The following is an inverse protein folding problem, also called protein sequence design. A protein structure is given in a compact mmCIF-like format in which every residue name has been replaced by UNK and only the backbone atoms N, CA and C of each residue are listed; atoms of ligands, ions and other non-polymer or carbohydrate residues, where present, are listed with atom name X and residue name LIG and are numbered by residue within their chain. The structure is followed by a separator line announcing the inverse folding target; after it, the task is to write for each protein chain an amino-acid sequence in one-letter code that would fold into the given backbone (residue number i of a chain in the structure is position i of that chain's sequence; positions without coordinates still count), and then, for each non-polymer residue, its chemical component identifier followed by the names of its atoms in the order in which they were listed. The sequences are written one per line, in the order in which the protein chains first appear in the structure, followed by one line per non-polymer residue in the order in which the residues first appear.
data_IF_028950293941
#
_entry.id   IF_028950293941
#
_cell.length_a   1.000
_cell.length_b   1.000
_cell.length_c   1.000
_cell.angle_alpha   90.00
_cell.angle_beta   90.00
_cell.angle_gamma   90.00
#
_symmetry.space_group_name_H-M   'P 1'
#
loop_
_entity.id
_entity.type
_entity.pdbx_description
1 polymer ?
2 polymer ?
3 branched ?
4 non-polymer ?
5 non-polymer ?
#
# COMPACT_ATOMS: atom_id res chain seq x y z
N UNK A 6 -7.44 -42.13 12.37
CA UNK A 6 -7.04 -40.80 12.82
C UNK A 6 -5.68 -40.39 12.28
N UNK A 7 -5.54 -39.13 11.89
CA UNK A 7 -4.24 -38.66 11.41
C UNK A 7 -4.09 -37.20 11.79
N UNK A 8 -2.84 -36.75 11.85
CA UNK A 8 -2.51 -35.37 12.16
C UNK A 8 -1.67 -34.81 11.01
N UNK A 9 -2.02 -33.60 10.57
CA UNK A 9 -1.28 -32.87 9.56
C UNK A 9 -1.00 -31.47 10.06
N UNK A 10 0.12 -30.90 9.61
CA UNK A 10 0.53 -29.56 9.99
C UNK A 10 0.69 -28.70 8.75
N UNK A 11 0.18 -27.47 8.83
CA UNK A 11 0.04 -26.60 7.68
C UNK A 11 0.90 -25.36 7.88
N UNK A 12 1.76 -25.09 6.89
CA UNK A 12 2.69 -23.97 6.96
C UNK A 12 1.96 -22.64 6.80
N UNK A 13 2.58 -21.54 7.21
CA UNK A 13 2.05 -20.22 6.85
C UNK A 13 2.00 -20.06 5.33
N UNK A 14 1.08 -19.22 4.88
CA UNK A 14 0.85 -19.00 3.46
C UNK A 14 1.51 -17.70 3.02
N UNK A 15 2.22 -17.76 1.87
CA UNK A 15 2.85 -16.57 1.32
C UNK A 15 1.87 -15.40 1.22
N UNK A 16 0.60 -15.70 0.92
CA UNK A 16 -0.44 -14.68 0.92
C UNK A 16 -0.40 -13.89 2.23
N UNK A 17 -0.55 -14.60 3.35
CA UNK A 17 -0.55 -13.93 4.64
C UNK A 17 0.84 -13.45 5.03
N UNK A 18 1.89 -14.12 4.56
CA UNK A 18 3.25 -13.70 4.90
C UNK A 18 3.60 -12.38 4.25
N UNK A 19 3.44 -12.29 2.93
CA UNK A 19 3.89 -11.13 2.18
C UNK A 19 2.84 -10.02 2.22
N UNK A 20 1.60 -10.33 1.84
CA UNK A 20 0.52 -9.36 1.85
C UNK A 20 -0.34 -9.53 3.11
N UNK A 21 0.23 -9.10 4.22
CA UNK A 21 -0.46 -9.20 5.50
C UNK A 21 0.52 -9.01 6.63
N UNK A 22 0.15 -9.55 7.80
CA UNK A 22 1.00 -9.41 8.97
C UNK A 22 0.57 -10.36 10.10
N UNK A 23 0.04 -11.53 9.74
CA UNK A 23 -0.42 -12.47 10.76
C UNK A 23 -0.36 -13.93 10.29
N UNK A 24 0.86 -14.46 10.17
CA UNK A 24 1.01 -15.87 9.88
C UNK A 24 0.53 -16.71 11.06
N UNK A 25 -0.30 -17.71 10.79
CA UNK A 25 -0.92 -18.49 11.86
C UNK A 25 -0.18 -19.81 12.04
N UNK A 26 -0.13 -20.58 10.94
CA UNK A 26 0.34 -21.96 10.93
C UNK A 26 -0.70 -22.84 11.63
N UNK A 27 -1.07 -23.98 11.04
CA UNK A 27 -2.21 -24.76 11.52
C UNK A 27 -1.84 -26.23 11.70
N UNK A 28 -2.03 -26.74 12.92
CA UNK A 28 -1.92 -28.16 13.22
C UNK A 28 -3.34 -28.70 13.42
N UNK A 29 -3.79 -29.53 12.49
CA UNK A 29 -5.14 -30.07 12.51
C UNK A 29 -5.09 -31.58 12.62
N UNK A 30 -5.83 -32.10 13.60
CA UNK A 30 -6.01 -33.53 13.77
C UNK A 30 -7.31 -33.93 13.10
N UNK A 31 -7.23 -35.02 12.34
CA UNK A 31 -8.38 -35.50 11.52
C UNK A 31 -8.84 -36.93 11.88
N UNK A 32 -10.15 -37.01 12.07
CA UNK A 32 -11.06 -38.16 12.26
C UNK A 32 -10.94 -39.05 13.49
N UNK A 33 -12.12 -39.44 13.99
CA UNK A 33 -12.26 -40.49 15.04
C UNK A 33 -13.53 -40.25 15.88
N UNK A 34 -14.57 -39.57 15.34
CA UNK A 34 -15.77 -39.39 16.18
C UNK A 34 -15.38 -39.23 17.65
N UNK A 35 -14.72 -38.10 17.91
CA UNK A 35 -14.21 -37.83 19.22
C UNK A 35 -14.97 -36.66 19.87
N UNK A 36 -15.01 -36.60 21.21
CA UNK A 36 -15.41 -35.35 21.87
C UNK A 36 -14.38 -34.24 21.68
N UNK A 37 -13.31 -34.51 20.94
CA UNK A 37 -12.22 -33.56 20.72
C UNK A 37 -11.56 -33.16 22.04
N UNK A 38 -11.37 -34.14 22.92
CA UNK A 38 -10.59 -33.92 24.13
C UNK A 38 -9.27 -33.29 23.78
N UNK A 39 -8.44 -34.03 23.05
CA UNK A 39 -7.23 -33.51 22.39
C UNK A 39 -6.28 -32.96 23.46
N UNK A 40 -5.59 -31.86 23.09
CA UNK A 40 -4.49 -31.13 23.72
C UNK A 40 -3.30 -31.05 22.77
N UNK A 41 -2.82 -29.84 22.52
CA UNK A 41 -1.79 -29.56 21.54
C UNK A 41 -0.59 -28.91 22.22
N UNK A 42 0.60 -29.26 21.77
CA UNK A 42 1.83 -28.68 22.29
C UNK A 42 2.71 -28.22 21.13
N UNK A 43 3.37 -27.10 21.34
CA UNK A 43 4.06 -26.38 20.27
C UNK A 43 5.46 -26.00 20.73
N UNK A 44 6.30 -25.66 19.74
CA UNK A 44 7.72 -25.33 19.90
C UNK A 44 7.95 -23.91 20.45
N UNK A 45 8.14 -22.83 19.65
CA UNK A 45 8.30 -21.50 20.25
C UNK A 45 7.16 -21.28 21.26
N UNK A 46 7.46 -21.31 22.56
CA UNK A 46 6.43 -21.17 23.58
C UNK A 46 6.21 -19.72 23.99
N UNK A 47 5.48 -19.54 25.09
CA UNK A 47 5.42 -18.28 25.83
C UNK A 47 5.11 -17.08 24.95
N UNK A 48 6.08 -16.66 24.13
CA UNK A 48 5.98 -15.55 23.20
C UNK A 48 4.56 -15.22 22.79
N UNK A 49 3.96 -16.08 21.98
CA UNK A 49 2.53 -16.05 21.77
C UNK A 49 1.95 -17.38 22.21
N UNK A 50 0.67 -17.38 22.52
CA UNK A 50 0.02 -18.59 23.04
C UNK A 50 -0.82 -19.26 21.95
N UNK A 51 -0.89 -20.59 22.03
CA UNK A 51 -1.58 -21.38 21.01
C UNK A 51 -3.09 -21.35 21.23
N UNK A 52 -3.83 -21.53 20.14
CA UNK A 52 -5.29 -21.50 20.14
C UNK A 52 -5.82 -22.74 19.45
N UNK A 53 -6.78 -23.41 20.08
CA UNK A 53 -7.53 -24.50 19.48
C UNK A 53 -8.78 -23.93 18.81
N UNK A 54 -9.51 -24.76 18.08
CA UNK A 54 -10.64 -24.28 17.30
C UNK A 54 -11.79 -25.28 17.36
N UNK A 55 -12.86 -24.95 16.65
CA UNK A 55 -14.09 -25.75 16.70
C UNK A 55 -13.88 -27.10 16.03
N UNK A 56 -14.47 -28.16 16.58
CA UNK A 56 -14.47 -29.45 15.88
C UNK A 56 -15.21 -29.35 14.55
N UNK A 57 -14.61 -28.67 13.57
CA UNK A 57 -15.26 -28.51 12.28
C UNK A 57 -15.65 -29.86 11.72
N UNK A 58 -16.89 -30.26 11.98
CA UNK A 58 -17.38 -31.61 11.71
C UNK A 58 -17.07 -32.06 10.29
N UNK A 59 -15.82 -32.48 10.07
CA UNK A 59 -15.24 -33.11 8.89
C UNK A 59 -16.22 -34.17 8.42
N UNK A 60 -16.44 -34.32 7.09
CA UNK A 60 -17.33 -35.39 6.61
C UNK A 60 -17.07 -36.77 7.21
N UNK A 61 -18.05 -37.66 7.10
CA UNK A 61 -18.00 -39.02 7.68
C UNK A 61 -17.78 -38.89 9.19
N UNK A 62 -17.08 -39.86 9.76
CA UNK A 62 -16.75 -39.82 11.18
C UNK A 62 -15.34 -39.37 11.46
N UNK A 63 -15.01 -38.14 11.08
CA UNK A 63 -13.72 -37.55 11.42
C UNK A 63 -13.81 -36.42 12.44
N UNK A 64 -14.70 -35.46 12.20
CA UNK A 64 -14.76 -34.32 13.16
C UNK A 64 -13.31 -33.91 13.39
N UNK A 65 -12.79 -33.08 12.49
CA UNK A 65 -11.42 -32.65 12.64
C UNK A 65 -11.34 -31.42 13.54
N UNK A 66 -10.22 -31.33 14.26
CA UNK A 66 -9.96 -30.25 15.21
C UNK A 66 -8.61 -29.65 14.85
N UNK A 67 -8.50 -28.34 14.97
CA UNK A 67 -7.35 -27.62 14.45
C UNK A 67 -6.70 -26.77 15.54
N UNK A 68 -5.47 -26.34 15.28
CA UNK A 68 -4.74 -25.43 16.14
C UNK A 68 -4.04 -24.38 15.32
N UNK A 69 -3.89 -23.20 15.90
CA UNK A 69 -3.05 -22.15 15.35
C UNK A 69 -2.31 -21.50 16.50
N UNK A 70 -1.14 -20.94 16.18
CA UNK A 70 -0.42 -20.05 17.09
C UNK A 70 -0.15 -18.78 16.30
N UNK A 71 -0.78 -17.66 16.63
CA UNK A 71 -0.60 -16.44 15.84
C UNK A 71 0.78 -15.83 16.00
N UNK A 72 1.10 -14.91 15.10
CA UNK A 72 2.27 -14.05 15.22
C UNK A 72 3.60 -14.67 14.84
N UNK A 73 3.63 -15.93 14.42
CA UNK A 73 4.89 -16.59 14.08
C UNK A 73 5.40 -16.19 12.70
N UNK A 74 5.44 -14.87 12.44
CA UNK A 74 5.97 -14.39 11.17
C UNK A 74 7.49 -14.32 11.17
N UNK A 75 8.10 -13.99 12.30
CA UNK A 75 9.55 -13.88 12.37
C UNK A 75 10.27 -15.22 12.57
N UNK A 76 9.74 -16.19 13.33
CA UNK A 76 10.50 -17.44 13.50
C UNK A 76 10.50 -18.30 12.25
N UNK A 77 9.47 -18.18 11.40
CA UNK A 77 9.52 -18.81 10.08
C UNK A 77 10.72 -18.32 9.29
N UNK A 78 10.93 -16.99 9.26
CA UNK A 78 12.00 -16.44 8.44
C UNK A 78 13.39 -16.79 8.98
N UNK A 79 13.54 -16.95 10.29
CA UNK A 79 14.82 -17.47 10.79
C UNK A 79 14.83 -18.99 10.93
N UNK A 80 14.20 -19.68 9.96
CA UNK A 80 14.27 -21.12 9.78
C UNK A 80 13.51 -21.85 10.88
N UNK A 81 14.11 -21.91 12.06
CA UNK A 81 13.64 -22.52 13.31
C UNK A 81 12.55 -23.58 13.18
N UNK A 82 12.87 -24.81 13.59
CA UNK A 82 12.00 -25.96 13.37
C UNK A 82 10.77 -25.90 14.27
N UNK A 83 9.59 -26.08 13.67
CA UNK A 83 8.33 -26.09 14.41
C UNK A 83 7.81 -27.51 14.62
N UNK A 84 7.33 -27.78 15.86
CA UNK A 84 6.76 -29.06 16.24
C UNK A 84 5.31 -28.87 16.69
N UNK A 85 4.51 -29.90 16.45
CA UNK A 85 3.16 -30.01 17.01
C UNK A 85 2.96 -31.44 17.49
N UNK A 86 2.41 -31.60 18.68
CA UNK A 86 2.12 -32.93 19.20
C UNK A 86 0.74 -32.91 19.83
N UNK A 87 -0.08 -33.89 19.46
CA UNK A 87 -1.44 -34.00 19.95
C UNK A 87 -1.66 -35.39 20.52
N UNK A 88 -2.25 -35.46 21.71
CA UNK A 88 -2.64 -36.72 22.33
C UNK A 88 -4.14 -36.65 22.53
N UNK A 89 -4.85 -37.58 21.93
CA UNK A 89 -6.23 -37.43 21.51
C UNK A 89 -7.22 -38.19 22.40
N UNK A 90 -8.52 -37.89 22.30
CA UNK A 90 -9.51 -38.52 23.19
C UNK A 90 -9.84 -39.97 22.83
N UNK A 91 -8.94 -40.64 22.12
CA UNK A 91 -9.05 -42.07 21.88
C UNK A 91 -7.99 -42.81 22.70
N UNK A 92 -6.95 -43.36 22.07
CA UNK A 92 -6.15 -44.35 22.77
C UNK A 92 -4.73 -44.34 22.18
N UNK A 93 -4.06 -45.49 22.24
CA UNK A 93 -2.74 -45.73 21.69
C UNK A 93 -1.71 -44.68 22.12
N UNK A 94 -1.14 -43.99 21.14
CA UNK A 94 0.03 -43.18 21.34
C UNK A 94 -0.24 -41.81 20.70
N UNK A 95 0.10 -40.70 21.37
CA UNK A 95 -0.09 -39.39 20.74
C UNK A 95 0.58 -39.28 19.38
N UNK A 96 0.14 -38.31 18.60
CA UNK A 96 0.64 -38.12 17.25
C UNK A 96 1.39 -36.80 17.21
N UNK A 97 2.37 -36.70 16.31
CA UNK A 97 3.19 -35.50 16.28
C UNK A 97 3.64 -35.23 14.86
N UNK A 98 3.74 -33.94 14.52
CA UNK A 98 4.27 -33.49 13.25
C UNK A 98 5.27 -32.39 13.50
N UNK A 99 5.97 -32.02 12.44
CA UNK A 99 6.98 -30.97 12.50
C UNK A 99 7.26 -30.51 11.08
N UNK A 100 7.47 -29.20 10.93
CA UNK A 100 7.92 -28.61 9.68
C UNK A 100 8.92 -27.51 10.00
N UNK A 101 9.38 -26.83 8.96
CA UNK A 101 10.26 -25.68 9.04
C UNK A 101 10.38 -25.11 7.64
N UNK A 102 11.05 -23.97 7.52
CA UNK A 102 11.26 -23.34 6.22
C UNK A 102 12.16 -24.22 5.36
N UNK A 103 11.65 -24.62 4.19
CA UNK A 103 12.29 -25.65 3.38
C UNK A 103 13.73 -25.31 3.06
N UNK A 104 14.58 -26.35 3.01
CA UNK A 104 16.00 -26.18 2.82
C UNK A 104 16.39 -25.71 1.43
N UNK A 105 16.52 -26.66 0.50
CA UNK A 105 16.84 -26.30 -0.88
C UNK A 105 15.79 -25.35 -1.44
N UNK A 106 16.24 -24.44 -2.30
CA UNK A 106 15.27 -23.50 -2.86
C UNK A 106 15.10 -23.69 -4.36
N UNK A 107 15.54 -22.68 -5.14
CA UNK A 107 15.51 -22.55 -6.60
C UNK A 107 14.57 -21.40 -6.93
N UNK A 108 15.10 -20.19 -7.17
CA UNK A 108 14.23 -19.07 -7.57
C UNK A 108 13.35 -19.35 -8.78
N UNK A 109 12.12 -18.83 -8.79
CA UNK A 109 11.29 -18.92 -9.99
C UNK A 109 11.93 -18.23 -11.18
N UNK A 110 11.60 -18.71 -12.37
CA UNK A 110 11.84 -17.99 -13.61
C UNK A 110 10.49 -17.64 -14.21
N UNK A 111 10.28 -16.35 -14.45
CA UNK A 111 8.96 -15.80 -14.73
C UNK A 111 8.97 -15.22 -16.13
N UNK A 112 7.90 -15.47 -16.87
CA UNK A 112 7.83 -15.12 -18.28
C UNK A 112 6.39 -14.72 -18.59
N UNK A 113 6.20 -13.48 -19.01
CA UNK A 113 4.88 -13.01 -19.42
C UNK A 113 4.88 -13.04 -20.94
N UNK A 114 3.92 -13.74 -21.52
CA UNK A 114 3.95 -14.06 -22.94
C UNK A 114 2.75 -13.51 -23.69
N UNK A 115 2.86 -13.32 -25.01
CA UNK A 115 1.97 -12.39 -25.72
C UNK A 115 0.64 -13.03 -26.08
N UNK A 116 -0.32 -12.21 -26.53
CA UNK A 116 -1.54 -12.76 -27.10
C UNK A 116 -1.24 -13.53 -28.37
N UNK A 117 -2.10 -14.48 -28.75
CA UNK A 117 -1.92 -15.16 -30.04
C UNK A 117 -1.94 -14.17 -31.19
N UNK A 118 -1.02 -14.37 -32.13
CA UNK A 118 -1.00 -13.54 -33.35
C UNK A 118 -2.35 -13.58 -34.04
N UNK A 119 -2.95 -14.78 -34.13
CA UNK A 119 -4.24 -14.96 -34.79
C UNK A 119 -5.42 -14.50 -33.97
N UNK A 120 -5.26 -14.27 -32.67
CA UNK A 120 -6.35 -13.75 -31.86
C UNK A 120 -6.35 -12.23 -31.79
N UNK A 121 -5.17 -11.61 -31.76
CA UNK A 121 -5.11 -10.15 -31.63
C UNK A 121 -5.56 -9.46 -32.92
N UNK A 122 -5.40 -10.12 -34.07
CA UNK A 122 -5.90 -9.56 -35.32
C UNK A 122 -7.40 -9.32 -35.23
N UNK A 123 -8.13 -10.27 -34.65
CA UNK A 123 -9.57 -10.16 -34.43
C UNK A 123 -9.76 -9.30 -33.18
N UNK A 124 -9.58 -7.98 -33.36
CA UNK A 124 -9.55 -7.02 -32.26
C UNK A 124 -10.79 -7.07 -31.38
N UNK A 125 -10.74 -7.85 -30.31
CA UNK A 125 -11.79 -7.90 -29.29
C UNK A 125 -11.19 -8.08 -27.91
N UNK A 126 -11.33 -9.29 -27.36
CA UNK A 126 -10.60 -9.70 -26.16
C UNK A 126 -9.46 -10.61 -26.58
N UNK A 127 -8.33 -10.48 -25.89
CA UNK A 127 -7.15 -11.32 -26.12
C UNK A 127 -6.55 -11.71 -24.77
N UNK A 128 -5.44 -12.46 -24.84
CA UNK A 128 -4.95 -13.24 -23.71
C UNK A 128 -3.52 -12.86 -23.38
N UNK A 129 -3.29 -12.42 -22.14
CA UNK A 129 -1.95 -12.35 -21.58
C UNK A 129 -1.73 -13.56 -20.70
N UNK A 130 -0.52 -14.13 -20.78
CA UNK A 130 -0.16 -15.32 -20.04
C UNK A 130 1.06 -15.03 -19.17
N UNK A 131 1.14 -15.74 -18.05
CA UNK A 131 2.24 -15.57 -17.11
C UNK A 131 2.69 -16.94 -16.64
N UNK A 132 4.00 -17.16 -16.64
CA UNK A 132 4.57 -18.48 -16.44
C UNK A 132 5.61 -18.43 -15.32
N UNK A 133 5.28 -19.00 -14.18
CA UNK A 133 6.24 -19.26 -13.11
C UNK A 133 6.77 -20.67 -13.27
N UNK A 134 8.08 -20.84 -13.10
CA UNK A 134 8.72 -22.06 -13.57
C UNK A 134 9.94 -22.39 -12.71
N UNK A 135 10.20 -23.69 -12.55
CA UNK A 135 11.38 -24.16 -11.85
C UNK A 135 11.66 -23.47 -10.54
N UNK A 136 10.85 -23.74 -9.51
CA UNK A 136 11.07 -23.05 -8.23
C UNK A 136 11.04 -23.98 -7.01
N UNK A 137 10.90 -23.40 -5.81
CA UNK A 137 11.34 -24.08 -4.59
C UNK A 137 10.18 -24.88 -3.97
N UNK A 138 9.52 -24.53 -2.85
CA UNK A 138 8.25 -25.20 -2.58
C UNK A 138 7.19 -24.71 -3.56
N UNK A 139 6.20 -25.56 -3.77
CA UNK A 139 5.17 -25.30 -4.75
C UNK A 139 4.42 -24.01 -4.48
N UNK A 140 4.43 -23.52 -3.25
CA UNK A 140 3.66 -22.34 -2.89
C UNK A 140 4.21 -21.09 -3.58
N UNK A 141 3.36 -20.44 -4.37
CA UNK A 141 3.67 -19.17 -5.03
C UNK A 141 2.47 -18.24 -4.96
N UNK A 142 2.71 -16.99 -5.35
CA UNK A 142 1.68 -15.97 -5.48
C UNK A 142 1.91 -15.26 -6.79
N UNK A 143 0.91 -15.26 -7.67
CA UNK A 143 0.94 -14.48 -8.90
C UNK A 143 -0.14 -13.42 -8.83
N UNK A 144 0.25 -12.15 -8.99
CA UNK A 144 -0.67 -11.02 -9.01
C UNK A 144 -0.42 -10.24 -10.30
N UNK A 145 -1.49 -9.90 -11.00
CA UNK A 145 -1.41 -9.10 -12.23
C UNK A 145 -1.53 -7.61 -11.89
N UNK A 146 -1.01 -6.77 -12.78
CA UNK A 146 -1.08 -5.33 -12.61
C UNK A 146 -1.43 -4.65 -13.93
N UNK A 147 -2.39 -3.73 -13.88
CA UNK A 147 -2.66 -2.79 -14.97
C UNK A 147 -2.04 -1.45 -14.61
N UNK A 148 -1.40 -0.81 -15.58
CA UNK A 148 -0.62 0.38 -15.31
C UNK A 148 0.27 0.18 -14.11
N UNK A 149 -0.20 0.63 -12.96
CA UNK A 149 0.43 0.32 -11.68
C UNK A 149 -0.65 0.10 -10.62
N UNK A 150 -1.73 -0.58 -11.01
CA UNK A 150 -2.81 -0.92 -10.10
C UNK A 150 -3.01 -2.43 -10.05
N UNK A 151 -3.11 -2.98 -8.85
CA UNK A 151 -3.41 -4.40 -8.68
C UNK A 151 -4.85 -4.67 -9.12
N UNK A 152 -5.01 -5.52 -10.13
CA UNK A 152 -6.34 -5.95 -10.51
C UNK A 152 -6.91 -6.85 -9.43
N UNK A 153 -8.21 -6.76 -9.14
CA UNK A 153 -8.82 -7.73 -8.24
C UNK A 153 -8.57 -9.14 -8.76
N UNK A 154 -8.42 -10.08 -7.81
CA UNK A 154 -8.17 -11.47 -8.16
C UNK A 154 -9.17 -11.98 -9.19
N UNK A 155 -10.39 -11.44 -9.17
CA UNK A 155 -11.48 -11.94 -9.99
C UNK A 155 -11.37 -11.57 -11.47
N UNK A 156 -10.42 -10.74 -11.86
CA UNK A 156 -10.28 -10.38 -13.26
C UNK A 156 -9.28 -11.25 -14.01
N UNK A 157 -8.47 -12.02 -13.31
CA UNK A 157 -7.48 -12.91 -13.92
C UNK A 157 -7.59 -14.31 -13.34
N UNK A 158 -7.20 -15.29 -14.14
CA UNK A 158 -7.24 -16.70 -13.75
C UNK A 158 -5.82 -17.19 -13.54
N UNK A 159 -5.60 -17.88 -12.42
CA UNK A 159 -4.30 -18.49 -12.11
C UNK A 159 -4.49 -19.97 -11.85
N UNK A 160 -3.77 -20.80 -12.59
CA UNK A 160 -3.65 -22.19 -12.21
C UNK A 160 -2.70 -22.33 -11.02
N UNK A 161 -2.72 -23.55 -10.46
CA UNK A 161 -1.95 -23.96 -9.27
C UNK A 161 -0.60 -24.52 -9.67
N UNK A 162 0.31 -24.62 -8.71
CA UNK A 162 1.62 -25.22 -8.95
C UNK A 162 1.54 -26.73 -9.06
N UNK A 163 2.25 -27.26 -10.05
CA UNK A 163 2.34 -28.70 -10.29
C UNK A 163 3.76 -29.04 -10.71
N UNK A 164 4.28 -30.15 -10.19
CA UNK A 164 5.60 -30.60 -10.62
C UNK A 164 5.62 -30.82 -12.12
N UNK A 165 6.63 -30.27 -12.76
CA UNK A 165 6.98 -30.46 -14.15
C UNK A 165 7.93 -31.64 -14.31
N UNK A 166 7.77 -32.43 -15.38
CA UNK A 166 8.70 -33.55 -15.61
C UNK A 166 10.12 -33.06 -15.78
N UNK A 167 10.85 -33.03 -14.68
CA UNK A 167 12.13 -32.35 -14.61
C UNK A 167 13.27 -33.35 -14.62
N UNK A 168 14.39 -32.95 -15.20
CA UNK A 168 15.59 -33.76 -15.22
C UNK A 168 16.32 -33.57 -13.89
N UNK A 169 16.10 -34.47 -12.95
CA UNK A 169 16.77 -34.39 -11.67
C UNK A 169 16.05 -33.54 -10.65
N UNK A 170 16.47 -32.29 -10.51
CA UNK A 170 15.89 -31.38 -9.53
C UNK A 170 14.39 -31.26 -9.71
N UNK A 171 13.65 -31.65 -8.67
CA UNK A 171 12.19 -31.64 -8.69
C UNK A 171 11.72 -30.20 -8.52
N UNK A 172 11.24 -29.60 -9.60
CA UNK A 172 10.83 -28.20 -9.60
C UNK A 172 9.39 -28.07 -10.07
N UNK A 173 8.77 -26.96 -9.71
CA UNK A 173 7.35 -26.73 -9.94
C UNK A 173 7.15 -25.72 -11.06
N UNK A 174 5.87 -25.43 -11.36
CA UNK A 174 5.52 -24.51 -12.42
C UNK A 174 4.09 -24.01 -12.21
N UNK A 175 3.83 -22.78 -12.64
CA UNK A 175 2.52 -22.16 -12.48
C UNK A 175 2.27 -21.30 -13.71
N UNK A 176 0.99 -21.22 -14.13
CA UNK A 176 0.59 -20.32 -15.20
C UNK A 176 -0.62 -19.49 -14.78
N UNK A 177 -0.79 -18.37 -15.48
CA UNK A 177 -1.85 -17.42 -15.21
C UNK A 177 -2.24 -16.75 -16.51
N UNK A 178 -3.51 -16.38 -16.62
CA UNK A 178 -4.05 -15.73 -17.80
C UNK A 178 -4.86 -14.51 -17.36
N UNK A 179 -4.59 -13.38 -18.00
CA UNK A 179 -5.42 -12.18 -17.88
C UNK A 179 -5.98 -11.86 -19.25
N UNK A 180 -7.30 -11.98 -19.39
CA UNK A 180 -7.97 -11.62 -20.63
C UNK A 180 -8.36 -10.16 -20.58
N UNK A 181 -8.00 -9.41 -21.64
CA UNK A 181 -8.13 -7.97 -21.66
C UNK A 181 -8.69 -7.53 -23.01
N UNK A 182 -9.16 -6.29 -23.05
CA UNK A 182 -9.74 -5.71 -24.26
C UNK A 182 -8.64 -5.18 -25.17
N UNK A 183 -8.82 -5.39 -26.48
CA UNK A 183 -7.77 -5.08 -27.45
C UNK A 183 -7.41 -3.59 -27.46
N UNK A 184 -8.42 -2.71 -27.36
CA UNK A 184 -8.17 -1.28 -27.43
C UNK A 184 -7.14 -0.85 -26.37
N UNK A 185 -7.14 -1.49 -25.21
CA UNK A 185 -6.14 -1.19 -24.20
C UNK A 185 -4.74 -1.54 -24.69
N UNK A 186 -4.61 -2.68 -25.36
CA UNK A 186 -3.30 -3.17 -25.80
C UNK A 186 -2.72 -2.30 -26.91
N UNK A 187 -3.50 -2.06 -27.97
CA UNK A 187 -3.05 -1.20 -29.06
C UNK A 187 -2.93 0.25 -28.62
N UNK A 188 -3.63 0.65 -27.56
CA UNK A 188 -3.52 2.02 -27.04
C UNK A 188 -2.10 2.30 -26.55
N UNK A 189 -1.59 1.45 -25.66
CA UNK A 189 -0.21 1.55 -25.27
C UNK A 189 0.08 1.50 -23.78
N UNK A 190 -0.94 1.30 -22.96
CA UNK A 190 -0.70 1.28 -21.52
C UNK A 190 -0.11 -0.08 -21.10
N UNK A 191 0.30 -0.16 -19.84
CA UNK A 191 1.26 -1.16 -19.39
C UNK A 191 0.63 -2.19 -18.46
N UNK A 192 0.95 -3.46 -18.69
CA UNK A 192 0.53 -4.57 -17.84
C UNK A 192 1.76 -5.29 -17.29
N UNK A 193 1.59 -5.94 -16.15
CA UNK A 193 2.68 -6.63 -15.49
C UNK A 193 2.16 -7.89 -14.81
N UNK A 194 3.06 -8.84 -14.62
CA UNK A 194 2.84 -10.00 -13.79
C UNK A 194 3.91 -10.03 -12.71
N UNK A 195 3.52 -10.37 -11.49
CA UNK A 195 4.47 -10.39 -10.38
C UNK A 195 4.32 -11.69 -9.61
N UNK A 196 5.46 -12.31 -9.30
CA UNK A 196 5.52 -13.61 -8.66
C UNK A 196 6.28 -13.46 -7.34
N UNK A 197 5.62 -13.80 -6.25
CA UNK A 197 6.24 -13.84 -4.94
C UNK A 197 6.53 -15.28 -4.56
N UNK A 198 7.68 -15.49 -3.93
CA UNK A 198 8.16 -16.83 -3.68
C UNK A 198 9.12 -16.80 -2.50
N UNK A 199 9.12 -17.90 -1.75
CA UNK A 199 9.93 -18.00 -0.54
C UNK A 199 11.39 -17.73 -0.86
N UNK A 200 11.91 -18.37 -1.92
CA UNK A 200 13.31 -18.22 -2.31
C UNK A 200 13.65 -16.77 -2.63
N UNK A 201 13.07 -16.24 -3.73
CA UNK A 201 13.32 -14.92 -4.27
C UNK A 201 13.73 -13.89 -3.23
N UNK A 202 14.81 -13.15 -3.51
CA UNK A 202 15.44 -12.34 -2.45
C UNK A 202 14.62 -11.11 -2.09
N UNK A 203 14.05 -10.44 -3.07
CA UNK A 203 13.25 -9.24 -2.89
C UNK A 203 11.78 -9.60 -2.69
N UNK A 204 11.53 -10.83 -2.23
CA UNK A 204 10.18 -11.39 -2.10
C UNK A 204 9.58 -11.57 -3.48
N UNK A 205 8.67 -10.68 -3.86
CA UNK A 205 8.16 -10.68 -5.22
C UNK A 205 9.26 -10.29 -6.21
N UNK A 206 9.02 -10.60 -7.48
CA UNK A 206 9.81 -10.05 -8.59
C UNK A 206 8.86 -9.72 -9.74
N UNK A 207 8.99 -8.50 -10.24
CA UNK A 207 8.15 -8.01 -11.34
C UNK A 207 8.85 -8.20 -12.68
N UNK A 208 8.06 -8.59 -13.69
CA UNK A 208 8.46 -8.47 -15.08
C UNK A 208 7.24 -8.01 -15.86
N UNK A 209 7.44 -7.08 -16.78
CA UNK A 209 6.39 -6.27 -17.39
C UNK A 209 6.17 -6.72 -18.84
N UNK A 210 5.31 -5.97 -19.56
CA UNK A 210 5.05 -6.26 -20.96
C UNK A 210 4.64 -4.98 -21.69
N UNK A 211 5.18 -4.82 -22.89
CA UNK A 211 4.71 -3.87 -23.88
C UNK A 211 4.52 -4.64 -25.18
N UNK A 212 4.35 -3.96 -26.31
CA UNK A 212 4.21 -4.67 -27.58
C UNK A 212 5.15 -4.13 -28.66
N UNK B 4 24.00 7.79 8.75
CA UNK B 4 22.55 7.96 8.63
C UNK B 4 22.14 8.29 7.20
N UNK B 5 20.82 8.35 7.02
CA UNK B 5 20.09 8.34 5.77
C UNK B 5 19.29 9.63 5.64
N UNK B 6 18.72 9.91 4.46
CA UNK B 6 17.73 10.97 4.44
C UNK B 6 16.37 10.45 4.90
N UNK B 7 15.77 9.54 4.09
CA UNK B 7 14.49 8.83 4.15
C UNK B 7 13.71 9.44 2.99
N UNK B 8 12.85 8.70 2.30
CA UNK B 8 12.32 9.16 1.01
C UNK B 8 11.44 10.39 1.14
N UNK B 9 11.30 11.08 0.02
CA UNK B 9 10.59 12.36 -0.03
C UNK B 9 9.11 12.17 -0.33
N UNK B 10 8.34 13.18 0.04
CA UNK B 10 6.90 13.23 -0.16
C UNK B 10 6.55 14.55 -0.83
N UNK B 11 5.91 14.48 -1.99
CA UNK B 11 5.57 15.67 -2.75
C UNK B 11 4.11 15.61 -3.16
N UNK B 12 3.55 16.78 -3.43
CA UNK B 12 2.22 16.94 -4.04
C UNK B 12 2.43 17.82 -5.26
N UNK B 13 2.61 17.16 -6.41
CA UNK B 13 3.00 17.84 -7.65
C UNK B 13 2.04 18.97 -8.03
N UNK B 14 0.80 18.92 -7.56
CA UNK B 14 -0.13 20.03 -7.68
C UNK B 14 -0.38 20.60 -6.29
N UNK B 15 -0.65 21.90 -6.24
CA UNK B 15 -0.63 22.64 -4.98
C UNK B 15 -1.42 21.90 -3.91
N UNK B 16 -0.86 21.77 -2.69
CA UNK B 16 -1.34 20.74 -1.76
C UNK B 16 -2.57 21.12 -0.96
N UNK B 17 -3.31 22.12 -1.41
CA UNK B 17 -4.55 22.53 -0.75
C UNK B 17 -5.64 22.60 -1.82
N UNK B 18 -6.76 21.96 -1.54
CA UNK B 18 -7.76 21.68 -2.57
C UNK B 18 -9.15 21.94 -2.04
N UNK B 19 -10.04 22.41 -2.91
CA UNK B 19 -11.43 22.61 -2.49
C UNK B 19 -12.05 21.28 -2.10
N UNK B 20 -12.75 21.29 -0.97
CA UNK B 20 -13.36 20.07 -0.45
C UNK B 20 -14.09 19.36 -1.59
N UNK B 21 -13.58 18.19 -1.96
CA UNK B 21 -13.98 17.57 -3.21
C UNK B 21 -13.02 17.80 -4.34
N UNK B 22 -11.79 18.18 -4.03
CA UNK B 22 -10.77 18.42 -5.02
C UNK B 22 -9.86 17.22 -5.21
N UNK B 23 -9.12 17.24 -6.32
CA UNK B 23 -8.28 16.12 -6.73
C UNK B 23 -6.85 16.59 -6.96
N UNK B 24 -5.89 15.80 -6.45
CA UNK B 24 -4.47 16.14 -6.50
C UNK B 24 -3.66 14.87 -6.74
N UNK B 25 -2.41 15.06 -7.14
CA UNK B 25 -1.57 13.99 -7.67
C UNK B 25 -0.37 13.79 -6.72
N UNK B 26 -0.64 13.19 -5.56
CA UNK B 26 0.40 13.04 -4.55
C UNK B 26 1.42 12.00 -5.00
N UNK B 27 2.66 12.17 -4.55
CA UNK B 27 3.79 11.42 -5.10
C UNK B 27 4.80 11.16 -3.99
N UNK B 28 5.35 9.95 -3.97
CA UNK B 28 6.43 9.57 -3.07
C UNK B 28 7.72 9.32 -3.85
N UNK B 29 8.76 8.95 -3.13
CA UNK B 29 10.00 8.45 -3.70
C UNK B 29 9.89 6.92 -3.82
N UNK B 30 10.76 6.34 -4.62
CA UNK B 30 10.62 4.94 -5.01
C UNK B 30 11.85 4.15 -4.56
N UNK B 31 11.73 3.43 -3.45
CA UNK B 31 12.74 2.45 -3.07
C UNK B 31 12.51 1.22 -3.95
N UNK B 32 13.35 0.99 -4.98
CA UNK B 32 13.08 -0.09 -5.94
C UNK B 32 13.43 -1.49 -5.43
N UNK B 33 13.91 -1.61 -4.20
CA UNK B 33 14.02 -2.90 -3.52
C UNK B 33 12.88 -3.10 -2.53
N UNK B 34 11.81 -2.32 -2.69
CA UNK B 34 10.60 -2.42 -1.88
C UNK B 34 9.42 -2.68 -2.82
N UNK B 35 8.83 -3.88 -2.73
CA UNK B 35 7.68 -4.22 -3.56
C UNK B 35 6.41 -3.54 -3.08
N UNK B 36 6.28 -3.32 -1.78
CA UNK B 36 5.02 -2.85 -1.19
C UNK B 36 5.18 -1.42 -0.66
N UNK B 37 4.23 -0.56 -1.00
CA UNK B 37 4.26 0.85 -0.64
C UNK B 37 2.88 1.29 -0.19
N UNK B 38 2.83 1.92 0.98
CA UNK B 38 1.61 2.14 1.76
C UNK B 38 1.51 3.62 2.08
N UNK B 39 0.50 4.29 1.55
CA UNK B 39 0.23 5.66 1.97
C UNK B 39 -0.56 5.64 3.27
N UNK B 40 -0.01 6.29 4.28
CA UNK B 40 -0.62 6.37 5.60
C UNK B 40 -1.17 7.77 5.83
N UNK B 41 -2.15 7.86 6.73
CA UNK B 41 -2.51 9.14 7.32
C UNK B 41 -2.38 8.99 8.82
N UNK B 42 -1.33 9.60 9.38
CA UNK B 42 -1.10 9.54 10.82
C UNK B 42 -2.29 10.11 11.56
N UNK B 43 -3.22 9.22 11.88
CA UNK B 43 -4.54 9.54 12.42
C UNK B 43 -4.63 8.99 13.84
N UNK B 44 -4.74 9.89 14.81
CA UNK B 44 -4.96 9.51 16.20
C UNK B 44 -3.96 8.49 16.72
N UNK B 45 -2.83 8.96 17.25
CA UNK B 45 -1.85 8.15 17.96
C UNK B 45 -1.12 7.14 17.08
N UNK B 46 -1.60 6.94 15.86
CA UNK B 46 -1.15 5.83 15.03
C UNK B 46 -1.04 6.29 13.58
N UNK B 47 -1.14 5.31 12.67
CA UNK B 47 -1.12 5.54 11.23
C UNK B 47 -1.93 4.41 10.60
N UNK B 48 -2.64 4.72 9.52
CA UNK B 48 -3.61 3.77 8.97
C UNK B 48 -3.54 3.76 7.45
N UNK B 49 -3.80 2.59 6.87
CA UNK B 49 -3.67 2.40 5.43
C UNK B 49 -4.85 3.03 4.69
N UNK B 50 -4.54 3.95 3.77
CA UNK B 50 -5.53 4.44 2.82
C UNK B 50 -5.38 3.77 1.46
N UNK B 51 -4.23 3.94 0.82
CA UNK B 51 -3.98 3.31 -0.47
C UNK B 51 -2.77 2.38 -0.36
N UNK B 52 -2.68 1.46 -1.33
CA UNK B 52 -1.71 0.38 -1.32
C UNK B 52 -1.31 0.11 -2.76
N UNK B 53 -0.12 0.55 -3.16
CA UNK B 53 0.42 0.27 -4.48
C UNK B 53 1.61 -0.68 -4.36
N UNK B 54 1.45 -1.87 -4.94
CA UNK B 54 2.44 -2.93 -4.96
C UNK B 54 3.28 -2.84 -6.23
N UNK B 55 4.49 -3.38 -6.17
CA UNK B 55 5.37 -3.43 -7.33
C UNK B 55 6.65 -2.67 -7.10
N UNK B 56 7.55 -2.82 -8.07
CA UNK B 56 8.84 -2.14 -8.07
C UNK B 56 8.76 -0.96 -9.04
N UNK B 57 9.70 -0.01 -8.88
CA UNK B 57 9.81 1.13 -9.80
C UNK B 57 11.27 1.31 -10.18
N UNK B 58 11.66 0.60 -11.23
CA UNK B 58 13.00 0.68 -11.80
C UNK B 58 12.91 1.79 -12.84
N UNK B 59 11.90 2.66 -12.71
CA UNK B 59 11.74 3.77 -13.64
C UNK B 59 11.42 5.05 -12.90
N UNK B 60 10.13 5.36 -12.82
CA UNK B 60 9.63 6.58 -12.21
C UNK B 60 9.69 6.51 -10.69
N UNK B 61 8.91 7.37 -10.05
CA UNK B 61 8.63 7.39 -8.63
C UNK B 61 7.14 7.18 -8.43
N UNK B 62 6.69 6.71 -7.26
CA UNK B 62 5.29 6.31 -7.12
C UNK B 62 4.41 7.51 -6.80
N UNK B 63 3.30 7.63 -7.54
CA UNK B 63 2.28 8.64 -7.27
C UNK B 63 1.01 8.00 -6.74
N UNK B 64 0.37 8.71 -5.81
CA UNK B 64 -0.99 8.46 -5.37
C UNK B 64 -1.89 9.52 -6.01
N UNK B 65 -3.20 9.36 -5.86
CA UNK B 65 -4.15 10.40 -6.24
C UNK B 65 -5.27 10.41 -5.21
N UNK B 66 -5.49 11.55 -4.57
CA UNK B 66 -6.63 11.75 -3.71
C UNK B 66 -7.66 12.56 -4.47
N UNK B 67 -8.76 11.93 -4.85
CA UNK B 67 -9.84 12.62 -5.51
C UNK B 67 -11.02 12.73 -4.55
N UNK B 68 -11.92 13.67 -4.83
CA UNK B 68 -13.08 13.94 -3.98
C UNK B 68 -12.62 14.20 -2.55
N UNK B 69 -11.87 15.29 -2.43
CA UNK B 69 -11.14 15.59 -1.20
C UNK B 69 -12.11 15.81 -0.06
N UNK B 70 -11.93 15.04 1.01
CA UNK B 70 -12.81 15.09 2.16
C UNK B 70 -12.15 15.84 3.33
N UNK B 71 -12.99 16.28 4.26
CA UNK B 71 -12.52 16.54 5.60
C UNK B 71 -11.87 15.29 6.17
N UNK B 72 -12.36 14.12 5.77
CA UNK B 72 -11.74 12.85 6.14
C UNK B 72 -10.31 12.76 5.61
N UNK B 73 -10.06 13.32 4.43
CA UNK B 73 -8.83 13.09 3.69
C UNK B 73 -7.74 14.10 4.01
N UNK B 74 -7.92 14.91 5.04
CA UNK B 74 -6.95 15.94 5.41
C UNK B 74 -6.22 15.53 6.68
N UNK B 75 -4.91 15.74 6.70
CA UNK B 75 -4.10 15.40 7.84
C UNK B 75 -2.66 15.13 7.44
N UNK B 76 -1.99 14.30 8.25
CA UNK B 76 -0.60 13.92 8.02
C UNK B 76 -0.53 12.67 7.14
N UNK B 77 0.09 12.79 5.98
CA UNK B 77 0.26 11.67 5.06
C UNK B 77 1.73 11.23 5.04
N UNK B 78 1.95 9.92 5.02
CA UNK B 78 3.30 9.36 5.07
C UNK B 78 3.36 8.08 4.24
N UNK B 79 4.46 7.88 3.52
CA UNK B 79 4.67 6.64 2.78
C UNK B 79 5.33 5.56 3.63
N UNK B 80 5.02 4.32 3.31
CA UNK B 80 5.54 3.14 4.01
C UNK B 80 6.08 2.15 2.98
N UNK B 81 7.35 1.80 3.14
CA UNK B 81 8.06 0.92 2.21
C UNK B 81 8.35 -0.40 2.93
N UNK B 82 8.12 -1.52 2.25
CA UNK B 82 8.43 -2.84 2.79
C UNK B 82 9.47 -3.51 1.91
N UNK B 83 10.68 -3.70 2.44
CA UNK B 83 11.78 -4.33 1.74
C UNK B 83 11.99 -5.72 2.32
N UNK B 84 11.96 -6.73 1.46
CA UNK B 84 12.23 -8.10 1.89
C UNK B 84 11.20 -8.69 2.83
N UNK B 85 11.64 -9.08 4.04
CA UNK B 85 10.75 -9.71 5.00
C UNK B 85 10.81 -9.08 6.38
N UNK B 86 11.43 -7.91 6.54
CA UNK B 86 11.51 -7.29 7.85
C UNK B 86 11.92 -5.81 7.80
N UNK B 87 12.44 -5.35 6.66
CA UNK B 87 12.87 -3.96 6.54
C UNK B 87 11.65 -3.09 6.27
N UNK B 88 11.44 -2.08 7.12
CA UNK B 88 10.32 -1.16 6.95
C UNK B 88 10.85 0.27 7.03
N UNK B 89 10.85 0.94 5.90
CA UNK B 89 11.38 2.29 5.80
C UNK B 89 10.23 3.26 5.55
N UNK B 90 10.25 4.38 6.25
CA UNK B 90 9.12 5.29 6.25
C UNK B 90 9.23 6.30 5.11
N UNK B 91 9.00 7.57 5.43
CA UNK B 91 9.19 8.73 4.58
C UNK B 91 8.88 9.94 5.44
N UNK B 92 9.54 11.06 5.15
CA UNK B 92 9.21 12.23 5.96
C UNK B 92 7.79 12.67 5.64
N UNK B 93 7.18 13.38 6.60
CA UNK B 93 5.75 13.59 6.59
C UNK B 93 5.33 14.71 5.65
N UNK B 94 4.10 14.62 5.17
CA UNK B 94 3.42 15.66 4.43
C UNK B 94 2.03 15.83 5.01
N UNK B 95 1.51 17.05 4.90
CA UNK B 95 0.14 17.31 5.31
C UNK B 95 -0.68 17.90 4.16
N UNK B 96 -1.97 17.57 4.18
CA UNK B 96 -2.96 18.12 3.26
C UNK B 96 -4.07 18.82 4.02
N UNK B 97 -4.68 19.80 3.36
CA UNK B 97 -5.72 20.62 3.94
C UNK B 97 -6.77 20.94 2.87
N UNK B 98 -8.03 21.05 3.30
CA UNK B 98 -9.14 21.29 2.41
C UNK B 98 -9.48 22.78 2.44
N UNK B 99 -10.20 23.24 1.41
CA UNK B 99 -10.74 24.59 1.39
C UNK B 99 -12.21 24.55 1.03
N UNK B 100 -12.91 25.63 1.37
CA UNK B 100 -14.32 25.71 1.09
C UNK B 100 -15.15 25.24 2.27
N UNK B 101 -14.97 25.86 3.42
CA UNK B 101 -15.63 25.36 4.63
C UNK B 101 -16.29 26.43 5.46
N UNK B 102 -15.65 27.58 5.64
CA UNK B 102 -16.09 28.54 6.64
C UNK B 102 -16.81 29.71 5.99
N UNK B 103 -16.08 30.53 5.26
CA UNK B 103 -16.62 31.70 4.59
C UNK B 103 -15.46 32.50 4.05
N UNK B 104 -15.53 32.94 2.79
CA UNK B 104 -14.36 33.56 2.19
C UNK B 104 -13.97 34.81 2.98
N UNK B 105 -12.74 34.90 3.47
CA UNK B 105 -12.23 36.18 3.97
C UNK B 105 -12.16 37.17 2.83
N UNK B 106 -11.75 38.40 3.09
CA UNK B 106 -11.46 39.34 2.01
C UNK B 106 -10.15 40.03 2.31
N UNK B 107 -9.36 40.20 1.27
CA UNK B 107 -8.01 40.74 1.33
C UNK B 107 -7.94 42.02 0.53
N UNK B 108 -6.88 42.79 0.75
CA UNK B 108 -6.71 44.03 -0.01
C UNK B 108 -5.30 44.56 0.17
N UNK B 109 -5.02 45.63 -0.56
CA UNK B 109 -3.68 46.18 -0.74
C UNK B 109 -3.58 47.53 -0.04
N UNK B 110 -2.34 48.01 0.08
CA UNK B 110 -2.06 49.40 0.46
C UNK B 110 -1.61 50.25 -0.73
N UNK B 111 -1.02 49.63 -1.76
CA UNK B 111 -0.66 50.35 -2.98
C UNK B 111 -1.40 49.75 -4.18
N UNK B 112 -0.84 49.89 -5.37
CA UNK B 112 -1.50 49.41 -6.57
C UNK B 112 -1.24 47.95 -6.84
N UNK B 113 -2.05 47.37 -7.74
CA UNK B 113 -1.92 45.93 -8.04
C UNK B 113 -0.66 45.54 -8.80
N UNK B 114 0.17 46.48 -9.25
CA UNK B 114 1.47 46.15 -9.83
C UNK B 114 2.55 46.99 -9.15
N UNK B 115 2.89 46.60 -7.93
CA UNK B 115 3.94 47.29 -7.20
C UNK B 115 5.30 46.83 -7.71
N UNK B 116 6.10 47.78 -8.21
CA UNK B 116 7.49 47.48 -8.49
C UNK B 116 8.23 47.40 -7.16
N UNK B 117 8.94 46.31 -6.88
CA UNK B 117 9.19 45.88 -5.51
C UNK B 117 10.29 46.60 -4.76
N UNK B 118 11.02 47.53 -5.37
CA UNK B 118 12.04 48.26 -4.63
C UNK B 118 11.55 48.76 -3.28
N UNK B 119 10.24 48.97 -3.17
CA UNK B 119 9.56 49.39 -1.95
C UNK B 119 8.47 48.37 -1.63
N UNK B 120 7.86 48.52 -0.46
CA UNK B 120 7.10 47.43 0.18
C UNK B 120 5.62 47.44 -0.18
N UNK B 121 4.99 46.28 -0.05
CA UNK B 121 3.54 46.13 -0.10
C UNK B 121 3.11 45.16 1.00
N UNK B 122 2.19 45.61 1.84
CA UNK B 122 1.53 44.74 2.80
C UNK B 122 0.11 44.47 2.34
N UNK B 123 -0.31 43.21 2.48
CA UNK B 123 -1.70 42.81 2.25
C UNK B 123 -2.40 42.69 3.59
N UNK B 124 -3.65 43.13 3.63
CA UNK B 124 -4.47 43.03 4.84
C UNK B 124 -5.59 42.06 4.53
N UNK B 125 -5.59 40.91 5.19
CA UNK B 125 -6.61 39.90 4.99
C UNK B 125 -7.35 39.67 6.29
N UNK B 126 -8.67 39.75 6.27
CA UNK B 126 -9.40 39.37 7.47
C UNK B 126 -10.85 39.05 7.12
N UNK B 127 -11.53 38.47 8.09
CA UNK B 127 -12.96 38.23 8.07
C UNK B 127 -13.61 39.03 9.19
N UNK B 128 -14.73 39.67 8.89
CA UNK B 128 -15.43 40.49 9.88
C UNK B 128 -16.45 39.71 10.70
N UNK B 129 -16.86 38.51 10.23
CA UNK B 129 -17.96 37.82 10.88
C UNK B 129 -17.61 36.38 11.22
N UNK B 130 -16.38 35.95 10.97
CA UNK B 130 -15.98 34.55 11.17
C UNK B 130 -14.67 34.60 11.96
N UNK B 131 -14.70 34.39 13.27
CA UNK B 131 -13.47 34.62 14.07
C UNK B 131 -12.42 33.55 13.88
N UNK B 132 -11.78 33.54 12.72
CA UNK B 132 -10.75 32.54 12.44
C UNK B 132 -9.60 32.68 13.43
N UNK B 133 -9.06 31.54 13.88
CA UNK B 133 -7.88 31.54 14.74
C UNK B 133 -6.71 32.25 14.06
N UNK B 134 -6.39 31.84 12.83
CA UNK B 134 -5.26 32.37 12.09
C UNK B 134 -5.63 32.50 10.63
N UNK B 135 -4.78 33.18 9.87
CA UNK B 135 -4.95 33.29 8.43
C UNK B 135 -3.65 32.91 7.73
N UNK B 136 -3.81 32.31 6.55
CA UNK B 136 -2.71 31.91 5.70
C UNK B 136 -2.95 32.47 4.30
N UNK B 137 -1.92 33.10 3.73
CA UNK B 137 -2.05 33.75 2.43
C UNK B 137 -1.47 32.83 1.37
N UNK B 138 -2.32 32.38 0.44
CA UNK B 138 -1.99 31.28 -0.45
C UNK B 138 -1.74 31.80 -1.86
N UNK B 139 -0.50 31.68 -2.32
CA UNK B 139 -0.15 31.92 -3.71
C UNK B 139 -0.54 30.72 -4.56
N UNK B 140 -0.92 30.99 -5.80
CA UNK B 140 -1.18 29.93 -6.76
C UNK B 140 0.14 29.26 -7.16
N UNK B 141 0.02 28.05 -7.71
CA UNK B 141 1.17 27.36 -8.25
C UNK B 141 2.07 26.73 -7.20
N UNK B 142 2.88 27.53 -6.51
CA UNK B 142 3.85 27.05 -5.54
C UNK B 142 3.30 25.94 -4.68
N UNK B 143 4.00 24.81 -4.69
CA UNK B 143 3.48 23.50 -4.28
C UNK B 143 3.66 23.21 -2.79
N UNK B 144 3.23 24.13 -1.92
CA UNK B 144 3.49 23.95 -0.50
C UNK B 144 2.56 24.80 0.34
N UNK B 145 2.51 24.46 1.63
CA UNK B 145 1.84 25.20 2.70
C UNK B 145 2.36 26.62 2.68
N UNK B 146 1.54 27.64 2.92
CA UNK B 146 1.90 28.99 2.51
C UNK B 146 3.18 29.53 3.13
N UNK B 147 3.82 30.43 2.38
CA UNK B 147 5.02 31.10 2.86
C UNK B 147 4.73 31.93 4.11
N UNK B 148 3.51 32.44 4.24
CA UNK B 148 3.15 33.38 5.31
C UNK B 148 1.87 32.96 6.00
N UNK B 149 1.87 33.03 7.34
CA UNK B 149 0.72 32.73 8.17
C UNK B 149 0.81 33.52 9.46
N UNK B 150 -0.32 34.07 9.90
CA UNK B 150 -0.36 34.89 11.11
C UNK B 150 -1.61 34.60 11.92
N UNK B 151 -1.68 35.19 13.12
CA UNK B 151 -2.82 35.05 14.01
C UNK B 151 -3.19 36.30 14.78
N UNK B 152 -2.95 37.47 14.20
CA UNK B 152 -3.34 38.75 14.78
C UNK B 152 -4.54 39.31 14.03
N UNK B 153 -5.29 40.18 14.70
CA UNK B 153 -6.64 40.46 14.22
C UNK B 153 -6.67 41.09 12.82
N UNK B 154 -5.66 41.86 12.37
CA UNK B 154 -5.55 42.12 10.94
C UNK B 154 -4.49 41.21 10.37
N UNK B 155 -4.66 40.66 9.17
CA UNK B 155 -3.57 39.87 8.60
C UNK B 155 -2.56 40.84 7.99
N UNK B 156 -1.55 41.18 8.77
CA UNK B 156 -0.42 42.01 8.37
C UNK B 156 0.61 41.13 7.68
N UNK B 157 0.50 40.99 6.37
CA UNK B 157 1.45 40.25 5.55
C UNK B 157 2.10 41.20 4.55
N UNK B 158 3.21 41.82 4.92
CA UNK B 158 3.91 42.47 3.83
C UNK B 158 4.91 41.53 3.20
N UNK B 159 5.45 41.98 2.09
CA UNK B 159 6.22 41.15 1.20
C UNK B 159 7.68 41.57 1.20
N UNK B 160 8.01 42.62 1.94
CA UNK B 160 9.29 43.27 1.84
C UNK B 160 9.49 43.77 0.43
N UNK B 161 10.68 44.24 0.13
CA UNK B 161 11.04 44.40 -1.28
C UNK B 161 10.86 43.09 -2.05
N UNK B 162 9.72 42.99 -2.72
CA UNK B 162 9.30 41.84 -3.51
C UNK B 162 10.39 41.54 -4.56
N UNK B 163 10.27 40.41 -5.24
CA UNK B 163 10.93 40.21 -6.54
C UNK B 163 10.16 39.12 -7.27
N UNK B 164 10.29 39.13 -8.61
CA UNK B 164 9.20 38.63 -9.45
C UNK B 164 8.82 37.19 -9.16
N UNK B 165 9.74 36.38 -8.63
CA UNK B 165 9.28 35.06 -8.20
C UNK B 165 8.24 35.17 -7.10
N UNK B 166 7.97 36.39 -6.63
CA UNK B 166 6.75 36.73 -5.90
C UNK B 166 5.85 37.51 -6.87
N UNK B 167 5.11 36.78 -7.72
CA UNK B 167 4.17 37.41 -8.64
C UNK B 167 3.20 36.36 -9.15
N UNK B 168 2.05 36.85 -9.63
CA UNK B 168 0.99 35.97 -10.12
C UNK B 168 -0.34 36.22 -9.43
N UNK B 169 -1.04 35.15 -9.08
CA UNK B 169 -2.35 35.23 -8.45
C UNK B 169 -2.26 34.78 -6.99
N UNK B 170 -2.93 35.53 -6.11
CA UNK B 170 -2.85 35.32 -4.67
C UNK B 170 -4.25 35.33 -4.09
N UNK B 171 -4.45 34.53 -3.03
CA UNK B 171 -5.68 34.58 -2.23
C UNK B 171 -5.30 34.30 -0.77
N UNK B 172 -6.33 34.13 0.06
CA UNK B 172 -6.14 34.08 1.51
C UNK B 172 -7.25 33.25 2.12
N UNK B 173 -6.89 32.48 3.16
CA UNK B 173 -7.79 31.52 3.77
C UNK B 173 -7.80 31.68 5.28
N UNK B 174 -8.98 31.47 5.87
CA UNK B 174 -9.11 31.40 7.31
C UNK B 174 -8.62 30.09 7.88
N UNK B 175 -8.66 29.98 9.21
CA UNK B 175 -8.04 28.84 9.88
C UNK B 175 -8.44 28.84 11.36
N UNK B 176 -8.79 27.68 11.93
CA UNK B 176 -9.06 27.59 13.36
C UNK B 176 -8.02 26.75 14.10
N UNK B 177 -8.29 26.59 15.39
CA UNK B 177 -7.41 25.92 16.35
C UNK B 177 -7.21 24.45 15.99
N UNK B 178 -8.25 23.64 16.20
CA UNK B 178 -8.17 22.19 16.04
C UNK B 178 -8.70 21.71 14.70
N UNK B 179 -8.84 22.61 13.74
CA UNK B 179 -9.01 22.18 12.36
C UNK B 179 -7.88 22.71 11.47
N UNK B 180 -6.60 22.51 11.82
CA UNK B 180 -5.53 22.99 10.93
C UNK B 180 -5.63 22.40 9.54
N UNK B 181 -6.39 21.32 9.39
CA UNK B 181 -6.60 20.67 8.11
C UNK B 181 -7.82 21.19 7.35
N UNK B 182 -8.63 22.01 8.01
CA UNK B 182 -9.91 22.48 7.50
C UNK B 182 -9.87 24.00 7.35
N UNK B 183 -9.96 24.51 6.12
CA UNK B 183 -9.82 25.94 5.91
C UNK B 183 -11.04 26.52 5.21
N UNK B 184 -11.12 27.85 5.27
CA UNK B 184 -12.24 28.61 4.71
C UNK B 184 -12.26 28.53 3.18
N UNK B 185 -13.27 29.19 2.61
CA UNK B 185 -13.36 29.36 1.17
C UNK B 185 -12.21 30.22 0.65
N UNK B 186 -11.90 30.13 -0.64
CA UNK B 186 -10.95 31.06 -1.24
C UNK B 186 -11.53 32.46 -1.34
N UNK B 187 -10.71 33.44 -0.99
CA UNK B 187 -11.11 34.84 -0.97
C UNK B 187 -11.12 35.42 -2.38
N UNK B 188 -10.99 36.74 -2.48
CA UNK B 188 -10.86 37.40 -3.77
C UNK B 188 -9.41 37.35 -4.21
N UNK B 189 -9.21 37.41 -5.52
CA UNK B 189 -7.90 37.16 -6.11
C UNK B 189 -7.11 38.44 -6.32
N UNK B 190 -5.80 38.34 -6.14
CA UNK B 190 -4.86 39.43 -6.30
C UNK B 190 -3.93 39.10 -7.47
N UNK B 191 -4.06 39.84 -8.58
CA UNK B 191 -3.23 39.60 -9.75
C UNK B 191 -2.04 40.55 -9.70
N UNK B 192 -1.06 40.20 -8.86
CA UNK B 192 0.17 40.98 -8.76
C UNK B 192 1.04 40.73 -9.99
N UNK B 193 1.48 41.81 -10.62
CA UNK B 193 2.36 41.68 -11.79
C UNK B 193 3.52 42.67 -11.67
#
# INVERSE_FOLDING_TARGET
GSCCEPRLSLRRPALEDLLLGSEANLTCTLTGLKDPSGATFTWTPSSGKNAVQQSPKRDPCGCYSVSSVLPGCAEPWNNRETFTCTANHPELETPLTATISKSGNTFRPEVHLLPPPSEELALNELVTLTCLARGFSPEDVLIRWLKGTEQLPRDKYLTWESRKEPSQGTTTFAVTSILRVAAEDWKKGDTFSCMVGHEALPLAFTQKTIDRLAGK
QEGNFSTPFISTRSSPVVPWGGSVRIQCQAIPDAYLIWLMMLKNSTYEKRDEKLGFWNDTTPEFVIDHMDANKAGRYRCRYRIGFSRFRYSDTLELVVTGLYGKPSLSVDRGPVLMPGENISVTCSSAHIPFDRFSLAKEGELSLPQHQSGEHPANFSLGPVDLNVSGSYRCYGWYNRSPYLWSFPSNALELVVTDSINRDHHHHHH
#
